data_IF_828263284424
#
_entry.id   IF_828263284424
#
_cell.length_a   1.000
_cell.length_b   1.000
_cell.length_c   1.000
_cell.angle_alpha   90.00
_cell.angle_beta   90.00
_cell.angle_gamma   90.00
#
_symmetry.space_group_name_H-M   'P 1'
#
loop_
_entity.id
_entity.type
_entity.pdbx_description
1 polymer ?
#
# COMPACT_ATOMS: atom_id res chain seq x y z
N UNK A 1 -81.62 2.80 -35.64
CA UNK A 1 -80.16 4.05 -35.74
C UNK A 1 -79.92 3.43 -34.15
N UNK A 2 -78.50 2.84 -34.20
CA UNK A 2 -78.35 2.39 -32.91
C UNK A 2 -76.76 3.38 -32.90
N UNK A 3 -76.75 4.30 -32.15
CA UNK A 3 -74.99 4.80 -32.08
C UNK A 3 -74.51 4.13 -31.21
N UNK A 4 -73.57 3.51 -30.74
CA UNK A 4 -72.43 2.40 -30.35
C UNK A 4 -71.51 3.66 -29.31
N UNK A 5 -71.90 3.67 -27.85
CA UNK A 5 -71.19 4.69 -27.00
C UNK A 5 -69.76 3.64 -27.27
N UNK A 6 -68.48 4.13 -27.12
CA UNK A 6 -67.08 3.68 -27.10
C UNK A 6 -66.79 3.98 -25.31
N UNK A 7 -66.03 3.06 -24.81
CA UNK A 7 -65.74 3.30 -23.60
C UNK A 7 -64.43 4.91 -23.74
N UNK A 8 -64.29 5.45 -22.71
CA UNK A 8 -63.28 6.22 -22.97
C UNK A 8 -62.44 5.53 -21.53
N UNK A 9 -61.33 4.92 -22.31
CA UNK A 9 -60.61 4.22 -21.58
C UNK A 9 -59.44 5.46 -20.57
N UNK A 10 -59.87 5.84 -19.53
CA UNK A 10 -58.55 6.89 -18.91
C UNK A 10 -57.48 6.79 -19.11
N UNK A 11 -56.90 7.82 -18.95
CA UNK A 11 -55.54 7.93 -18.97
C UNK A 11 -54.83 8.22 -17.60
N UNK A 12 -55.79 7.59 -16.58
CA UNK A 12 -55.29 7.48 -15.34
C UNK A 12 -54.53 6.65 -14.67
N UNK A 13 -54.98 5.74 -15.51
CA UNK A 13 -54.10 3.81 -15.24
C UNK A 13 -52.43 3.89 -15.73
N UNK A 14 -52.38 4.48 -16.84
CA UNK A 14 -50.66 4.44 -17.54
C UNK A 14 -49.50 4.97 -16.87
N UNK A 15 -50.26 6.37 -15.83
CA UNK A 15 -49.45 7.34 -15.01
C UNK A 15 -49.16 6.86 -13.84
N UNK A 16 -49.71 5.94 -13.55
CA UNK A 16 -49.35 4.91 -12.03
C UNK A 16 -48.70 3.56 -12.06
N UNK A 17 -48.65 2.97 -13.26
CA UNK A 17 -47.63 2.09 -13.75
C UNK A 17 -46.03 2.62 -14.35
N UNK A 18 -46.24 3.91 -14.69
CA UNK A 18 -44.34 4.44 -14.55
C UNK A 18 -43.94 4.94 -13.28
N UNK A 19 -44.79 4.93 -12.62
CA UNK A 19 -44.23 5.41 -11.03
C UNK A 19 -43.56 4.32 -10.41
N UNK A 20 -44.26 3.67 -10.55
CA UNK A 20 -43.82 2.19 -9.49
C UNK A 20 -42.38 1.41 -10.31
N UNK A 21 -42.25 1.85 -11.64
CA UNK A 21 -40.88 1.40 -11.96
C UNK A 21 -40.10 2.27 -11.91
N UNK A 22 -40.05 3.69 -11.59
CA UNK A 22 -38.39 4.51 -11.40
C UNK A 22 -37.98 4.50 -9.66
N UNK A 23 -39.13 3.86 -8.89
CA UNK A 23 -38.14 3.56 -7.73
C UNK A 23 -37.71 2.50 -7.58
N UNK A 24 -37.75 1.61 -8.61
CA UNK A 24 -36.97 0.15 -8.41
C UNK A 24 -34.71 0.44 -9.02
N UNK A 25 -35.27 1.87 -9.33
CA UNK A 25 -33.55 2.22 -10.06
C UNK A 25 -32.63 2.97 -8.63
N UNK A 26 -33.09 3.06 -7.62
CA UNK A 26 -32.06 3.82 -7.02
C UNK A 26 -31.17 2.59 -6.95
N UNK A 27 -29.99 3.74 -7.18
CA UNK A 27 -28.35 3.17 -6.97
C UNK A 27 -28.23 2.49 -5.98
N UNK A 28 -27.77 1.54 -5.37
CA UNK A 28 -27.26 0.56 -4.22
C UNK A 28 -26.51 1.70 -3.28
N UNK A 29 -26.91 2.33 -1.84
CA UNK A 29 -25.60 2.81 -1.62
C UNK A 29 -24.54 1.99 -1.86
N UNK A 30 -22.97 2.29 -2.26
CA UNK A 30 -22.13 2.30 -2.49
C UNK A 30 -21.34 1.91 -0.90
N UNK A 31 -21.14 0.39 -0.88
CA UNK A 31 -20.98 -0.12 0.57
C UNK A 31 -20.07 0.45 0.78
N UNK A 32 -19.18 0.75 1.96
CA UNK A 32 -17.99 0.96 2.23
C UNK A 32 -16.83 0.55 1.93
N UNK A 33 -16.14 0.29 0.98
CA UNK A 33 -14.79 -0.47 0.65
C UNK A 33 -14.07 -0.78 1.92
N UNK A 34 -14.33 -1.88 2.88
CA UNK A 34 -13.68 -1.94 3.84
C UNK A 34 -12.28 -1.95 3.77
N UNK A 35 -11.25 -1.54 4.18
CA UNK A 35 -9.66 -1.84 3.36
C UNK A 35 -9.79 -3.28 3.73
N UNK A 36 -9.13 -3.97 2.93
CA UNK A 36 -8.97 -5.53 2.87
C UNK A 36 -7.90 -5.40 3.83
N UNK A 37 -7.72 -6.00 5.17
CA UNK A 37 -6.56 -6.06 5.47
C UNK A 37 -6.98 -6.22 7.02
N UNK A 38 -7.87 -6.09 7.77
CA UNK A 38 -8.26 -5.78 9.22
C UNK A 38 -8.19 -7.32 9.41
N UNK A 39 -7.56 -8.60 9.23
CA UNK A 39 -7.72 -9.76 9.28
C UNK A 39 -6.94 -9.83 10.70
N UNK A 40 -7.75 -10.48 11.80
CA UNK A 40 -7.26 -11.30 12.75
C UNK A 40 -6.09 -12.02 13.41
N UNK A 41 -5.34 -11.66 11.91
CA UNK A 41 -3.88 -12.56 12.08
C UNK A 41 -2.52 -12.01 13.25
N UNK A 42 -2.25 -12.62 13.85
CA UNK A 42 -1.34 -11.82 14.72
C UNK A 42 -0.50 -11.50 14.34
N UNK A 43 0.60 -10.62 14.68
CA UNK A 43 1.26 -9.42 14.45
C UNK A 43 2.57 -10.36 13.30
N UNK A 44 2.79 -9.64 12.12
CA UNK A 44 3.71 -9.79 10.80
C UNK A 44 5.10 -10.33 11.67
N UNK A 45 5.51 -11.64 10.91
CA UNK A 45 6.56 -11.78 11.44
C UNK A 45 7.82 -11.95 10.39
N UNK A 46 7.61 -12.36 8.97
CA UNK A 46 8.38 -12.54 7.92
C UNK A 46 7.46 -11.24 6.95
N UNK A 47 9.32 -10.86 6.53
CA UNK A 47 8.58 -10.14 5.19
C UNK A 47 9.22 -10.59 3.74
N UNK A 48 8.32 -10.82 3.31
CA UNK A 48 9.08 -12.05 2.24
C UNK A 48 8.57 -11.04 0.35
N UNK A 49 9.69 -10.63 -0.19
CA UNK A 49 9.88 -10.32 -1.65
C UNK A 49 9.94 -11.29 -2.30
N UNK A 50 9.33 -11.01 -3.50
CA UNK A 50 9.63 -11.76 -4.81
C UNK A 50 10.84 -10.72 -5.62
N UNK A 51 11.28 -11.50 -5.93
CA UNK A 51 12.86 -11.16 -6.95
C UNK A 51 12.15 -10.13 -7.95
N UNK A 52 11.22 -9.24 -8.32
CA UNK A 52 10.75 -8.52 -9.14
C UNK A 52 11.14 -7.34 -8.35
N UNK A 53 10.40 -7.28 -7.21
CA UNK A 53 10.29 -6.33 -6.30
C UNK A 53 11.58 -5.94 -5.37
N UNK A 54 12.71 -7.24 -5.38
CA UNK A 54 14.32 -7.23 -4.64
C UNK A 54 15.04 -6.43 -6.02
N UNK A 55 14.88 -7.17 -6.83
CA UNK A 55 15.55 -6.11 -8.15
C UNK A 55 15.09 -4.97 -8.45
N UNK A 56 13.59 -4.27 -8.22
CA UNK A 56 13.49 -2.60 -8.36
C UNK A 56 14.16 -2.17 -7.19
N UNK A 57 13.90 -2.46 -6.10
CA UNK A 57 14.42 -1.88 -4.83
C UNK A 57 15.81 -1.76 -4.85
N UNK A 58 17.10 -2.49 -5.47
CA UNK A 58 18.42 -2.47 -5.72
C UNK A 58 18.81 -1.18 -6.70
N UNK A 59 18.06 -1.55 -8.31
CA UNK A 59 18.23 -0.62 -9.13
C UNK A 59 17.93 1.25 -8.38
N UNK A 60 16.59 1.01 -7.80
CA UNK A 60 15.98 2.56 -7.17
C UNK A 60 17.35 2.88 -6.01
N UNK A 61 17.87 2.08 -5.32
CA UNK A 61 18.76 2.59 -4.12
C UNK A 61 20.05 3.18 -4.89
N UNK A 62 20.55 2.12 -6.04
CA UNK A 62 21.64 2.48 -6.94
C UNK A 62 21.67 3.94 -7.82
N UNK A 63 20.23 3.95 -8.36
CA UNK A 63 19.98 5.37 -9.20
C UNK A 63 19.77 6.85 -8.80
N UNK A 64 19.40 6.54 -7.14
CA UNK A 64 18.94 7.76 -7.08
C UNK A 64 19.96 8.04 -5.35
N UNK A 65 20.55 9.47 -5.41
CA UNK A 65 20.83 9.95 -4.14
C UNK A 65 20.43 10.34 -3.27
N UNK A 66 19.45 10.31 -3.75
CA UNK A 66 18.07 11.14 -2.52
C UNK A 66 16.91 10.06 -2.35
N UNK A 67 16.47 10.16 -0.90
CA UNK A 67 15.32 9.15 -1.02
C UNK A 67 14.50 8.69 -1.49
N UNK A 68 14.03 7.62 -2.04
CA UNK A 68 12.92 7.29 -3.01
C UNK A 68 11.48 6.99 -2.05
N UNK A 69 10.18 6.85 -2.55
CA UNK A 69 9.21 6.03 -1.87
C UNK A 69 8.58 5.61 -2.30
N UNK A 70 8.06 4.62 -2.51
CA UNK A 70 7.47 3.30 -2.86
C UNK A 70 6.49 2.89 -1.93
N UNK A 71 5.44 1.86 -2.57
CA UNK A 71 3.95 0.86 -2.46
C UNK A 71 4.18 0.06 -2.36
N UNK A 72 4.48 -0.64 -1.57
CA UNK A 72 4.37 -2.27 -1.58
C UNK A 72 3.41 -2.92 -1.70
N UNK A 73 3.35 -3.33 -2.81
CA UNK A 73 1.87 -4.61 -3.91
C UNK A 73 2.14 -5.95 -2.94
N UNK A 74 1.12 -6.23 -2.54
CA UNK A 74 1.28 -7.41 -1.82
C UNK A 74 -0.17 -7.63 -1.11
N UNK A 75 -0.10 -9.04 -0.11
CA UNK A 75 -1.34 -9.34 1.08
C UNK A 75 -0.26 -9.85 1.91
N UNK A 76 -1.15 -10.27 3.04
CA UNK A 76 -1.08 -10.85 4.07
C UNK A 76 -1.19 -12.26 3.99
N UNK A 77 -0.50 -12.82 3.99
CA UNK A 77 -0.34 -14.73 4.28
C UNK A 77 -0.27 -15.05 5.91
N UNK A 78 -1.18 -15.15 6.58
CA UNK A 78 -1.05 -15.50 7.90
C UNK A 78 -0.15 -14.55 8.79
N UNK A 79 1.76 -15.06 9.30
CA UNK A 79 2.34 -14.33 9.61
C UNK A 79 3.26 -13.09 8.82
N UNK A 80 3.12 -13.41 7.59
CA UNK A 80 3.67 -13.27 6.30
C UNK A 80 3.57 -12.43 5.85
N UNK A 81 3.71 -11.11 5.60
CA UNK A 81 4.11 -9.80 4.34
C UNK A 81 4.33 -10.35 3.21
N UNK A 82 3.71 -11.01 2.17
CA UNK A 82 3.92 -11.42 0.68
C UNK A 82 4.09 -9.43 -0.20
N UNK A 83 5.20 -9.70 -0.48
CA UNK A 83 5.33 -8.42 -1.31
C UNK A 83 5.40 -8.35 -2.66
N UNK A 84 4.74 -8.39 -3.90
CA UNK A 84 5.31 -9.03 -5.07
C UNK A 84 5.78 -7.84 -6.03
N UNK A 85 5.07 -6.92 -5.93
CA UNK A 85 5.97 -5.81 -6.97
C UNK A 85 6.25 -4.34 -5.82
N UNK A 86 7.25 -3.54 -6.26
CA UNK A 86 6.89 -1.77 -5.51
C UNK A 86 6.58 -1.25 -6.38
N UNK A 87 5.10 -0.42 -6.12
CA UNK A 87 5.17 0.87 -7.23
C UNK A 87 5.77 2.01 -7.41
N UNK A 88 6.14 2.84 -7.79
CA UNK A 88 6.49 4.33 -7.36
C UNK A 88 5.65 5.36 -6.34
N UNK A 89 5.65 5.95 -5.16
CA UNK A 89 4.72 6.68 -5.19
C UNK A 89 5.34 8.01 -5.17
N UNK A 90 4.10 8.68 -5.88
CA UNK A 90 4.00 10.41 -5.92
C UNK A 90 4.67 10.92 -4.85
N UNK A 91 5.66 11.53 -5.02
CA UNK A 91 6.35 12.43 -3.85
C UNK A 91 5.95 13.81 -3.99
N UNK A 92 5.48 14.30 -3.17
CA UNK A 92 5.08 16.28 -2.44
C UNK A 92 6.57 16.64 -2.68
N UNK A 93 6.76 17.51 -3.62
CA UNK A 93 7.79 18.25 -3.98
C UNK A 93 8.13 19.50 -3.22
N UNK A 94 6.96 19.97 -2.19
CA UNK A 94 6.80 21.57 -1.32
C UNK A 94 7.32 20.45 -0.33
N UNK A 95 6.76 19.30 0.39
CA UNK A 95 7.50 18.99 1.88
C UNK A 95 8.57 17.88 1.84
N UNK A 96 9.06 17.70 0.86
CA UNK A 96 10.38 16.71 0.33
C UNK A 96 11.53 17.22 0.21
N UNK A 97 12.85 16.54 0.75
CA UNK A 97 14.21 16.66 0.78
C UNK A 97 14.31 15.71 0.17
N UNK A 98 16.01 16.17 0.34
CA UNK A 98 16.69 14.79 -0.76
C UNK A 98 16.83 13.98 0.36
N UNK A 99 16.34 13.94 1.97
CA UNK A 99 17.11 12.92 2.95
C UNK A 99 15.48 12.59 3.66
N UNK A 100 14.49 13.53 3.29
CA UNK A 100 13.20 12.81 3.52
C UNK A 100 11.90 13.25 2.82
N UNK A 101 11.35 11.99 2.52
CA UNK A 101 10.50 12.06 1.99
C UNK A 101 8.57 12.14 2.04
N UNK A 102 7.46 12.40 1.34
CA UNK A 102 6.40 13.03 1.85
C UNK A 102 5.62 12.28 0.37
N UNK A 103 5.11 11.19 1.08
CA UNK A 103 4.01 11.21 0.19
C UNK A 103 2.86 12.03 -0.65
N UNK A 104 2.83 12.26 -1.66
CA UNK A 104 1.67 13.84 -2.11
C UNK A 104 0.18 12.95 -2.17
N UNK A 105 -0.11 11.90 -2.20
CA UNK A 105 -0.99 11.36 -1.87
C UNK A 105 -1.33 9.67 -1.63
N UNK A 106 -2.20 9.08 -1.02
CA UNK A 106 -2.37 7.58 -0.73
C UNK A 106 -1.75 6.40 -1.74
N UNK A 107 -1.30 5.36 -1.79
CA UNK A 107 -0.98 4.56 -3.01
C UNK A 107 -2.07 4.07 -3.24
N UNK A 108 -3.49 3.73 -2.16
CA UNK A 108 -4.70 3.74 -3.47
C UNK A 108 -5.19 4.36 -4.22
N UNK A 109 -4.88 5.95 -3.75
CA UNK A 109 -5.28 7.39 -4.90
C UNK A 109 -4.43 7.12 -6.05
N UNK A 110 -3.51 6.70 -5.70
CA UNK A 110 -2.64 6.63 -6.63
C UNK A 110 -3.03 5.39 -8.21
N UNK A 111 -3.74 4.72 -7.53
CA UNK A 111 -4.42 3.65 -8.17
C UNK A 111 -3.08 2.26 -7.91
N UNK A 112 -2.42 2.15 -6.74
CA UNK A 112 -1.71 0.99 -6.52
C UNK A 112 -2.62 -0.06 -5.25
N UNK A 113 -3.32 -0.72 -5.77
CA UNK A 113 -4.35 -1.88 -5.21
C UNK A 113 -3.64 -3.29 -5.50
N UNK A 114 -4.05 -4.23 -4.48
CA UNK A 114 -2.96 -3.91 -3.16
C UNK A 114 -2.11 -3.38 -2.58
N UNK A 115 -2.06 -2.39 -1.74
CA UNK A 115 -1.31 -1.82 -0.83
C UNK A 115 -1.41 -2.29 0.61
N UNK A 116 0.16 -2.79 0.77
CA UNK A 116 -0.17 -3.61 2.15
C UNK A 116 1.07 -2.58 3.48
N UNK A 117 1.48 -1.98 2.49
CA UNK A 117 2.70 -1.11 3.32
C UNK A 117 3.64 0.04 2.19
N UNK A 118 4.16 0.60 3.04
CA UNK A 118 5.20 1.49 2.08
C UNK A 118 6.38 1.39 2.53
N UNK A 119 7.31 1.67 1.66
CA UNK A 119 8.94 1.40 1.45
C UNK A 119 9.54 2.77 1.21
N UNK A 120 10.70 3.07 1.75
CA UNK A 120 11.56 4.64 1.64
C UNK A 120 13.18 3.79 1.66
N UNK A 121 14.04 5.17 1.35
CA UNK A 121 15.21 4.66 1.08
C UNK A 121 16.37 5.94 1.77
N UNK A 122 16.96 5.00 2.92
CA UNK A 122 18.20 5.74 3.64
C UNK A 122 19.20 6.06 2.53
N UNK A 123 19.56 7.07 1.59
CA UNK A 123 21.15 7.03 0.51
C UNK A 123 21.98 6.44 1.40
N UNK A 124 22.49 7.17 2.49
CA UNK A 124 23.84 6.84 3.16
C UNK A 124 23.79 5.70 4.03
N UNK A 125 22.05 5.02 4.30
CA UNK A 125 22.95 4.11 5.42
C UNK A 125 22.89 4.52 6.39
N UNK A 126 22.28 5.57 7.13
CA UNK A 126 22.31 6.04 8.11
C UNK A 126 20.68 6.07 8.79
N UNK A 127 20.53 6.55 9.61
CA UNK A 127 19.32 6.38 10.56
C UNK A 127 18.55 5.25 10.46
N UNK A 128 18.58 3.80 10.21
CA UNK A 128 17.70 2.89 9.81
C UNK A 128 17.06 2.46 11.00
N UNK A 129 16.48 3.13 11.64
CA UNK A 129 15.66 2.42 13.11
C UNK A 129 14.28 2.94 12.95
N UNK A 130 12.72 2.54 13.52
CA UNK A 130 12.08 3.35 13.70
C UNK A 130 11.93 3.89 15.01
N UNK A 131 13.15 3.50 16.19
CA UNK A 131 12.61 3.71 17.14
C UNK A 131 14.40 4.31 17.54
N UNK A 132 14.46 5.20 18.50
CA UNK A 132 16.22 5.75 18.59
C UNK A 132 16.68 4.08 19.36
N UNK A 133 17.82 3.92 18.98
CA UNK A 133 18.55 2.75 19.74
C UNK A 133 18.53 2.47 20.70
N UNK A 134 17.98 1.44 21.89
CA UNK A 134 17.97 1.37 23.31
C UNK A 134 16.88 1.93 24.02
N UNK A 135 15.84 2.68 23.21
CA UNK A 135 14.52 3.08 23.41
C UNK A 135 13.50 3.11 23.15
N UNK A 136 12.23 3.46 23.35
CA UNK A 136 11.19 3.62 22.96
C UNK A 136 10.50 4.61 22.67
N UNK A 137 11.50 5.80 22.39
CA UNK A 137 11.30 6.93 21.78
C UNK A 137 11.17 6.62 19.92
N UNK A 138 10.53 6.94 19.56
CA UNK A 138 9.83 6.55 17.82
C UNK A 138 10.75 7.80 17.24
N UNK A 139 11.28 7.46 16.17
CA UNK A 139 12.04 8.69 14.99
C UNK A 139 11.08 9.43 14.37
N UNK A 140 11.50 9.87 13.54
CA UNK A 140 10.35 10.75 12.65
C UNK A 140 9.24 9.48 11.62
N UNK A 141 10.62 8.49 11.49
CA UNK A 141 9.98 7.25 10.58
C UNK A 141 8.92 6.21 11.25
N UNK A 142 9.14 5.97 12.81
CA UNK A 142 8.43 5.24 13.54
C UNK A 142 7.07 6.24 13.89
N UNK A 143 6.92 7.67 13.77
CA UNK A 143 5.56 8.57 14.05
C UNK A 143 4.72 8.35 12.74
N UNK A 144 5.67 8.42 11.78
CA UNK A 144 4.79 8.60 10.55
C UNK A 144 3.99 7.50 10.04
N UNK A 145 4.61 6.17 10.39
CA UNK A 145 4.01 4.47 10.09
C UNK A 145 2.69 4.81 10.90
N UNK A 146 3.22 5.36 12.47
CA UNK A 146 1.97 4.91 13.21
C UNK A 146 0.83 5.69 12.99
N UNK A 147 0.60 6.98 11.74
CA UNK A 147 -0.52 7.75 11.08
C UNK A 147 -0.56 7.02 9.85
N UNK A 148 0.30 5.95 9.51
CA UNK A 148 -0.48 5.02 8.22
C UNK A 148 -1.28 4.14 8.47
N UNK A 149 -2.32 3.89 7.50
CA UNK A 149 -3.63 3.00 7.60
C UNK A 149 -3.06 1.54 7.54
N UNK A 150 -1.32 1.39 6.66
CA UNK A 150 -0.70 0.08 6.08
C UNK A 150 -0.19 -0.97 7.45
N UNK A 151 -0.13 -2.54 7.33
CA UNK A 151 0.31 -3.24 7.70
C UNK A 151 1.55 -2.87 8.34
N UNK A 152 2.29 -2.58 7.65
CA UNK A 152 3.87 -2.71 7.91
C UNK A 152 4.35 -1.17 6.75
N UNK A 153 5.92 -1.35 7.07
CA UNK A 153 6.34 -0.07 6.64
C UNK A 153 7.69 -0.52 6.54
N UNK A 154 8.28 0.17 5.70
CA UNK A 154 9.89 -0.50 5.59
C UNK A 154 11.34 0.58 4.85
N UNK A 155 12.52 0.76 5.40
CA UNK A 155 13.64 1.42 5.45
C UNK A 155 14.72 0.82 4.40
N UNK A 156 14.78 1.26 3.52
CA UNK A 156 16.03 0.64 2.37
C UNK A 156 17.29 1.40 3.13
N UNK A 157 18.06 0.49 3.89
CA UNK A 157 19.56 0.63 4.06
C UNK A 157 20.45 0.12 3.54
N UNK A 158 20.73 0.67 2.62
CA UNK A 158 21.99 -0.32 1.51
C UNK A 158 21.40 -1.49 0.93
N UNK A 159 22.19 -2.51 1.39
CA UNK A 159 22.04 -4.34 1.06
C UNK A 159 20.94 -4.60 2.22
N UNK A 160 20.26 -3.94 2.96
CA UNK A 160 19.17 -4.55 3.69
C UNK A 160 18.55 -3.43 4.09
N UNK A 161 17.01 -4.64 4.65
CA UNK A 161 15.97 -3.33 4.28
C UNK A 161 15.28 -3.77 6.37
N UNK A 162 14.95 -2.54 7.30
CA UNK A 162 14.36 -2.55 8.73
C UNK A 162 13.17 -2.20 8.17
N UNK A 163 12.02 -2.97 8.41
CA UNK A 163 10.48 -3.36 8.90
C UNK A 163 10.45 -3.43 9.74
N UNK A 164 8.85 -2.98 10.02
CA UNK A 164 8.19 -2.75 11.43
C UNK A 164 6.44 -3.29 10.75
N UNK A 165 6.04 -4.20 11.84
CA UNK A 165 4.49 -4.13 11.64
C UNK A 165 3.71 -3.48 12.79
N UNK A 166 2.59 -3.95 12.97
CA UNK A 166 1.95 -3.30 13.60
C UNK A 166 2.48 -3.70 15.20
N UNK A 167 2.57 -4.67 15.10
CA UNK A 167 3.51 -5.68 16.92
C UNK A 167 4.94 -4.20 17.22
N UNK A 168 5.11 -3.22 16.31
CA UNK A 168 6.16 -2.54 16.92
C UNK A 168 7.76 -3.04 16.77
N UNK A 169 7.67 -4.35 16.39
CA UNK A 169 8.79 -4.88 16.65
C UNK A 169 9.74 -4.82 14.85
N UNK A 170 10.85 -4.04 15.10
CA UNK A 170 11.94 -3.92 14.09
C UNK A 170 12.38 -5.56 13.92
N UNK A 171 12.13 -5.53 12.46
CA UNK A 171 13.38 -6.60 11.90
C UNK A 171 13.90 -6.49 10.83
N UNK A 172 14.73 -7.05 10.53
CA UNK A 172 16.07 -6.64 9.17
C UNK A 172 15.63 -8.08 7.87
N UNK A 173 15.89 -7.44 6.81
CA UNK A 173 15.47 -8.36 5.62
C UNK A 173 16.91 -8.07 5.02
N UNK A 174 17.91 -9.18 4.67
CA UNK A 174 18.75 -9.27 3.39
C UNK A 174 18.33 -9.42 1.99
N UNK A 175 18.51 -7.77 1.56
CA UNK A 175 18.19 -8.16 -0.28
C UNK A 175 19.45 -9.02 -1.07
N UNK A 176 20.57 -9.18 -0.35
CA UNK A 176 21.42 -10.17 -0.86
C UNK A 176 21.08 -11.86 -0.52
N UNK A 177 20.54 -12.45 -1.27
CA UNK A 177 20.99 -13.89 -1.35
C UNK A 177 22.00 -14.48 -0.56
N UNK A 178 21.59 -15.55 1.11
CA UNK A 178 23.05 -16.19 0.92
C UNK A 178 24.18 -16.59 0.29
N UNK A 179 23.27 -16.87 -0.67
CA UNK A 179 24.47 -17.98 -1.99
C UNK A 179 25.40 -16.39 -2.64
N UNK A 180 24.83 -15.42 -2.63
CA UNK A 180 25.58 -14.47 -3.68
C UNK A 180 26.97 -13.78 -2.79
N UNK A 181 27.20 -14.12 -1.27
CA UNK A 181 27.96 -13.51 -0.87
C UNK A 181 28.98 -14.76 -0.82
N UNK A 182 29.45 -15.76 -1.56
CA UNK A 182 30.33 -16.16 -1.48
C UNK A 182 30.68 -16.03 -3.19
N UNK A 183 30.56 -15.51 -3.95
CA UNK A 183 30.89 -15.54 -5.41
C UNK A 183 32.06 -13.66 -5.07
N UNK A 184 31.19 -12.96 -4.46
CA UNK A 184 32.01 -11.73 -4.60
C UNK A 184 33.40 -11.31 -3.89
N UNK A 185 33.72 -12.80 -2.86
CA UNK A 185 34.62 -12.75 -1.85
C UNK A 185 35.98 -13.72 -2.71
N UNK A 186 35.46 -14.01 -3.87
CA UNK A 186 36.23 -14.84 -4.72
C UNK A 186 37.17 -13.93 -5.82
N UNK A 187 36.34 -13.29 -6.40
CA UNK A 187 36.99 -11.86 -7.35
C UNK A 187 37.55 -11.00 -6.96
N UNK A 188 37.87 -10.77 -6.08
CA UNK A 188 38.88 -10.25 -5.79
C UNK A 188 40.55 -10.54 -4.64
N UNK A 189 40.58 -11.68 -4.95
CA UNK A 189 42.16 -11.83 -4.81
C UNK A 189 42.91 -12.37 -6.16
#
# INVERSE_FOLDING_TARGET
MQVASRPVLTRAAIVAAALTALLCLQPEPAQPIEPAGAGTGGAARTLVLSDQARRYLALQYRAYPTEFLGCMIGELRGRSVVVWRIAPADVDPAHSTPTHVVAEQACEAAGWSPTIGMIHSHPDGERCWYYFPGTEVASSDGQAFARQPYAVDAIMCGEHIVWIGRDKAERQLSLVAAGQRAVSAISNR
#
